data_IF_328697273936
#
_entry.id   IF_328697273936
#
_cell.length_a   1.000
_cell.length_b   1.000
_cell.length_c   1.000
_cell.angle_alpha   90.00
_cell.angle_beta   90.00
_cell.angle_gamma   90.00
#
_symmetry.space_group_name_H-M   'P 1'
#
loop_
_entity.id
_entity.type
_entity.pdbx_description
1 polymer ?
#
# COMPACT_ATOMS: atom_id res chain seq x y z
N UNK A 1 30.82 24.51 21.08
CA UNK A 1 30.29 23.35 20.10
C UNK A 1 29.05 23.46 20.64
N UNK A 2 28.21 24.11 19.77
CA UNK A 2 26.73 24.21 20.03
C UNK A 2 26.15 22.93 18.64
N UNK A 3 25.28 22.13 20.04
CA UNK A 3 24.20 20.85 19.70
C UNK A 3 23.09 21.54 18.98
N UNK A 4 23.30 22.03 17.47
CA UNK A 4 22.04 22.35 17.07
C UNK A 4 20.86 20.78 17.15
N UNK A 5 19.84 21.24 18.31
CA UNK A 5 18.90 20.24 18.29
C UNK A 5 18.22 20.23 17.02
N UNK A 6 18.38 19.20 16.59
CA UNK A 6 17.70 18.53 15.24
C UNK A 6 16.31 18.56 15.84
N UNK A 7 15.66 19.77 14.61
CA UNK A 7 14.32 19.86 14.61
C UNK A 7 13.62 18.48 14.74
N UNK A 8 13.32 17.95 15.56
CA UNK A 8 12.44 16.92 15.92
C UNK A 8 11.01 16.58 15.48
N UNK A 9 11.02 17.39 14.24
CA UNK A 9 9.08 17.12 13.41
C UNK A 9 9.76 15.50 12.89
N UNK A 10 8.70 14.77 12.97
CA UNK A 10 8.27 13.43 12.24
C UNK A 10 8.55 14.23 10.52
N UNK A 11 9.04 13.07 10.21
CA UNK A 11 9.32 12.83 8.71
C UNK A 11 7.58 13.15 8.21
N UNK A 12 7.92 14.04 7.07
CA UNK A 12 6.89 15.13 6.45
C UNK A 12 5.82 13.62 5.94
N UNK A 13 6.30 12.36 5.42
CA UNK A 13 5.34 11.20 4.90
C UNK A 13 4.88 10.71 6.04
N UNK A 14 4.96 11.07 7.38
CA UNK A 14 4.21 10.27 8.45
C UNK A 14 3.26 10.74 8.99
N UNK A 15 2.91 11.81 8.89
CA UNK A 15 1.41 12.97 9.42
C UNK A 15 -0.18 12.11 9.34
N UNK A 16 0.09 11.02 8.28
CA UNK A 16 -1.80 10.53 8.12
C UNK A 16 -0.84 9.68 7.44
N UNK A 17 -2.50 8.64 8.40
CA UNK A 17 -1.84 7.08 8.00
C UNK A 17 -3.80 7.01 7.69
N UNK A 18 -3.61 6.62 6.57
CA UNK A 18 -4.62 5.70 5.70
C UNK A 18 -4.89 4.26 6.77
N UNK A 19 -6.03 3.86 6.92
CA UNK A 19 -6.59 2.43 8.07
C UNK A 19 -7.66 2.48 7.14
N UNK A 20 -7.70 1.04 7.49
CA UNK A 20 -8.50 -0.20 6.63
C UNK A 20 -8.52 -0.24 5.14
N UNK A 21 -7.51 -0.20 4.36
CA UNK A 21 -6.92 -0.18 3.15
C UNK A 21 -7.25 -1.70 2.40
N UNK A 22 -8.15 -2.50 2.02
CA UNK A 22 -8.14 -3.30 0.76
C UNK A 22 -7.09 -3.60 -0.14
N UNK A 23 -7.01 -4.80 -0.19
CA UNK A 23 -6.19 -5.10 -1.65
C UNK A 23 -6.90 -4.91 -3.01
N UNK A 24 -8.03 -4.70 -2.79
CA UNK A 24 -9.21 -4.44 -3.92
C UNK A 24 -9.89 -3.86 -3.79
N UNK A 25 -10.63 -2.95 -4.26
CA UNK A 25 -11.94 -2.02 -4.41
C UNK A 25 -12.79 -2.40 -5.32
N UNK A 26 -14.39 -2.43 -5.39
CA UNK A 26 -15.17 -2.73 -6.44
C UNK A 26 -15.11 -1.44 -6.93
N UNK A 27 -15.10 -1.89 -8.45
CA UNK A 27 -15.44 -0.70 -9.54
C UNK A 27 -16.58 0.19 -9.46
N UNK A 28 -17.85 -0.75 -9.19
CA UNK A 28 -18.87 -0.52 -9.21
C UNK A 28 -19.74 0.06 -8.58
N UNK A 29 -19.24 0.78 -7.32
CA UNK A 29 -19.68 1.58 -6.43
C UNK A 29 -18.51 2.52 -6.06
N UNK A 30 -18.98 3.82 -5.33
CA UNK A 30 -18.25 4.38 -4.25
C UNK A 30 -17.34 3.62 -3.80
N UNK A 31 -16.18 4.07 -3.38
CA UNK A 31 -15.24 3.98 -2.20
C UNK A 31 -14.98 5.10 -1.13
N UNK A 32 -15.04 4.60 0.33
CA UNK A 32 -14.65 5.46 1.67
C UNK A 32 -13.92 4.91 2.00
N UNK A 33 -12.48 6.08 1.25
CA UNK A 33 -11.49 6.06 2.19
C UNK A 33 -11.05 6.32 3.77
N UNK A 34 -10.40 5.41 4.58
CA UNK A 34 -10.19 6.25 5.91
C UNK A 34 -9.21 6.62 6.20
N UNK A 35 -8.63 7.42 7.44
CA UNK A 35 -7.47 8.12 7.82
C UNK A 35 -7.51 8.56 8.85
N UNK A 36 -6.10 9.13 9.20
CA UNK A 36 -6.14 9.50 10.92
C UNK A 36 -5.10 10.34 10.65
N UNK A 37 -5.37 11.53 11.04
CA UNK A 37 -3.85 12.70 11.32
C UNK A 37 -3.44 12.98 12.50
N UNK A 38 -2.05 13.13 12.50
CA UNK A 38 -0.86 12.97 13.85
C UNK A 38 -1.44 14.46 14.14
N UNK A 39 -1.30 14.76 15.46
CA UNK A 39 -1.51 15.68 16.67
C UNK A 39 -0.56 17.24 15.72
N UNK A 40 0.35 16.71 15.47
CA UNK A 40 1.15 17.81 15.00
C UNK A 40 0.95 18.10 14.10
N UNK A 41 -0.29 17.49 12.49
CA UNK A 41 -0.54 18.69 11.23
C UNK A 41 -2.23 19.06 11.88
N UNK A 42 -2.12 20.28 11.09
CA UNK A 42 -3.24 21.27 11.04
C UNK A 42 -3.77 21.20 9.44
N UNK A 43 -4.87 20.99 9.66
CA UNK A 43 -5.93 20.60 8.44
C UNK A 43 -5.93 21.65 8.00
N UNK A 44 -5.84 21.75 6.47
CA UNK A 44 -6.31 22.87 5.94
C UNK A 44 -8.00 22.67 4.65
N UNK A 45 -8.72 23.29 4.58
CA UNK A 45 -10.00 23.59 3.82
C UNK A 45 -9.11 22.95 2.01
N UNK A 46 -8.05 23.23 2.18
CA UNK A 46 -7.05 23.03 1.25
C UNK A 46 -6.52 21.79 0.61
N UNK A 47 -6.59 21.07 1.92
CA UNK A 47 -5.12 19.62 1.70
C UNK A 47 -6.54 18.87 1.16
N UNK A 48 -6.10 17.66 0.59
CA UNK A 48 -6.95 16.78 -0.23
C UNK A 48 -6.16 15.38 -0.63
N UNK A 49 -7.21 14.47 -0.53
CA UNK A 49 -7.36 13.01 -0.76
C UNK A 49 -6.97 12.70 -2.76
N UNK A 50 -5.75 11.80 -2.98
CA UNK A 50 -5.80 12.00 -4.17
C UNK A 50 -5.59 10.11 -4.45
N UNK A 51 -6.32 9.71 -5.58
CA UNK A 51 -5.95 8.35 -6.14
C UNK A 51 -4.61 8.42 -6.83
N UNK A 52 -3.82 7.86 -6.74
CA UNK A 52 -2.49 7.87 -7.67
C UNK A 52 -2.19 6.42 -8.13
N UNK A 53 -2.01 6.21 -8.96
CA UNK A 53 -0.97 5.03 -9.81
C UNK A 53 0.17 4.93 -9.12
N UNK A 54 0.54 3.98 -8.95
CA UNK A 54 1.70 3.70 -8.53
C UNK A 54 3.13 3.76 -9.23
N UNK A 55 3.97 4.06 -8.50
CA UNK A 55 5.08 4.71 -9.18
C UNK A 55 5.26 6.63 -9.96
N UNK A 56 4.20 7.07 -9.50
CA UNK A 56 3.72 8.52 -9.62
C UNK A 56 5.25 9.20 -9.15
N UNK A 57 5.34 10.43 -9.70
CA UNK A 57 6.31 10.96 -9.44
C UNK A 57 6.03 12.85 -9.03
N UNK A 58 4.88 13.01 -9.27
CA UNK A 58 4.40 14.48 -8.78
C UNK A 58 3.07 14.15 -7.96
N UNK A 59 2.29 15.24 -7.33
CA UNK A 59 1.09 15.73 -6.84
C UNK A 59 0.01 15.66 -8.09
N UNK A 60 0.67 16.37 -9.30
CA UNK A 60 0.25 16.25 -10.64
C UNK A 60 -0.19 15.03 -11.24
N UNK A 61 0.52 14.00 -10.92
CA UNK A 61 0.11 12.31 -11.30
C UNK A 61 -1.23 12.24 -10.84
N UNK A 62 -1.86 12.51 -10.25
CA UNK A 62 -3.64 12.02 -9.67
C UNK A 62 -4.01 11.68 -10.44
N UNK A 63 -4.92 10.39 -10.78
CA UNK A 63 -6.24 9.90 -11.25
C UNK A 63 -7.57 10.80 -10.98
N UNK A 64 -7.73 10.90 -9.37
CA UNK A 64 -8.78 12.04 -9.35
C UNK A 64 -8.47 12.16 -7.46
N UNK A 65 -9.35 13.08 -7.11
CA UNK A 65 -9.15 13.82 -5.63
C UNK A 65 -10.33 14.19 -5.19
N UNK A 66 -10.40 14.20 -3.69
CA UNK A 66 -11.85 14.70 -3.27
C UNK A 66 -10.91 15.84 -2.00
N UNK A 67 -11.41 17.03 -2.05
CA UNK A 67 -11.01 17.99 -0.70
C UNK A 67 -11.45 17.32 0.56
N UNK A 68 -10.73 17.92 1.78
CA UNK A 68 -10.47 16.80 3.20
C UNK A 68 -11.42 17.98 3.52
N UNK A 69 -13.11 17.74 4.14
CA UNK A 69 -13.40 18.48 4.72
C UNK A 69 -13.10 19.11 5.96
N UNK A 70 -13.30 20.56 6.32
CA UNK A 70 -13.41 21.12 7.65
C UNK A 70 -13.87 19.78 8.99
N UNK A 71 -13.05 19.98 9.36
CA UNK A 71 -13.51 19.58 11.02
C UNK A 71 -14.18 20.48 11.54
N UNK A 72 -15.43 20.45 12.40
CA UNK A 72 -16.73 21.70 12.79
C UNK A 72 -16.00 21.92 14.11
N UNK A 73 -15.34 20.87 14.65
CA UNK A 73 -14.87 20.65 16.32
C UNK A 73 -13.50 20.95 16.15
N UNK A 74 -12.87 21.81 16.88
CA UNK A 74 -11.19 21.83 17.17
C UNK A 74 -10.52 20.86 18.36
N UNK A 75 -11.56 20.37 19.31
CA UNK A 75 -10.60 19.56 20.27
C UNK A 75 -11.53 18.17 20.27
N UNK A 76 -11.97 17.96 18.99
CA UNK A 76 -12.32 16.52 18.74
C UNK A 76 -10.60 16.44 17.56
N UNK A 77 -10.55 17.34 16.90
CA UNK A 77 -9.05 16.98 16.08
C UNK A 77 -7.96 16.49 16.08
N UNK A 78 -7.38 15.72 17.53
CA UNK A 78 -7.05 14.81 17.58
C UNK A 78 -7.37 13.34 18.09
N UNK A 79 -6.89 12.69 17.50
CA UNK A 79 -7.29 11.11 16.71
C UNK A 79 -8.90 10.50 16.41
N UNK A 80 -9.41 11.55 15.87
CA UNK A 80 -10.40 11.35 14.91
C UNK A 80 -10.48 10.65 13.38
N UNK A 81 -10.46 9.47 13.18
CA UNK A 81 -10.57 8.74 12.12
C UNK A 81 -11.76 9.84 11.07
N UNK A 82 -10.97 10.37 9.83
CA UNK A 82 -11.62 10.87 9.13
C UNK A 82 -11.73 10.13 7.38
N UNK A 83 -12.54 10.86 6.76
CA UNK A 83 -13.07 9.32 5.64
C UNK A 83 -13.06 10.89 4.41
N UNK A 84 -12.65 9.83 3.05
CA UNK A 84 -13.20 10.45 2.23
C UNK A 84 -13.88 9.94 0.90
N UNK A 85 -14.84 10.36 0.54
CA UNK A 85 -15.33 9.19 -0.03
C UNK A 85 -15.55 10.03 -1.77
N UNK A 86 -14.60 9.14 -2.60
CA UNK A 86 -14.76 9.21 -4.24
C UNK A 86 -15.52 8.29 -4.84
N UNK A 87 -16.35 8.89 -5.56
CA UNK A 87 -17.60 8.77 -6.40
C UNK A 87 -17.18 7.80 -7.46
N UNK A 88 -18.31 6.77 -8.12
CA UNK A 88 -17.84 5.49 -8.61
C UNK A 88 -17.50 5.81 -10.14
N UNK A 89 -18.15 6.91 -10.52
CA UNK A 89 -17.69 7.42 -12.33
C UNK A 89 -16.11 7.95 -12.13
N UNK A 90 -15.53 8.54 -11.04
CA UNK A 90 -14.19 9.20 -11.24
C UNK A 90 -12.89 7.66 -10.80
N UNK A 91 -13.58 6.30 -10.52
CA UNK A 91 -12.39 5.52 -10.13
C UNK A 91 -11.99 5.37 -11.48
N UNK A 92 -10.70 4.80 -11.50
CA UNK A 92 -10.43 4.07 -12.05
C UNK A 92 -10.43 2.88 -12.73
N UNK A 93 -10.65 2.26 -14.32
CA UNK A 93 -11.08 1.37 -14.81
C UNK A 93 -10.33 0.06 -15.53
N UNK A 94 -8.98 0.78 -14.92
CA UNK A 94 -7.80 -0.35 -15.67
C UNK A 94 -7.81 -1.19 -14.56
N UNK A 95 -7.52 -2.41 -15.15
CA UNK A 95 -7.57 -4.00 -14.13
C UNK A 95 -6.05 -4.37 -13.56
N UNK A 96 -5.31 -4.08 -14.03
CA UNK A 96 -3.72 -4.57 -14.47
C UNK A 96 -2.94 -3.64 -13.56
N UNK A 97 -3.38 -2.27 -13.20
CA UNK A 97 -2.79 -1.02 -12.50
C UNK A 97 -2.76 -1.18 -10.90
N UNK A 98 -2.09 -0.76 -9.93
CA UNK A 98 -2.39 -0.62 -9.17
C UNK A 98 -2.44 0.95 -8.54
N UNK A 99 -2.71 1.09 -7.43
CA UNK A 99 -3.45 2.36 -6.82
C UNK A 99 -2.85 2.67 -5.39
N UNK A 100 -2.61 4.18 -4.83
CA UNK A 100 -2.36 4.30 -3.86
C UNK A 100 -3.60 5.57 -3.38
N UNK A 101 -3.76 5.80 -1.89
CA UNK A 101 -4.52 7.02 -1.62
C UNK A 101 -3.00 7.86 -1.48
N UNK A 102 -3.05 9.05 -1.78
CA UNK A 102 -2.10 10.15 -0.94
C UNK A 102 -2.52 11.52 -0.26
N UNK A 103 -2.28 11.52 0.69
CA UNK A 103 -2.94 12.71 1.57
C UNK A 103 -2.24 14.17 0.97
N UNK A 104 -2.45 14.98 0.44
CA UNK A 104 -1.55 16.01 0.22
C UNK A 104 -1.77 17.67 0.87
N UNK A 105 -0.68 18.36 1.47
CA UNK A 105 -1.61 19.38 1.93
C UNK A 105 -1.55 20.35 1.24
N UNK A 106 -2.32 21.51 1.68
CA UNK A 106 -2.26 23.09 1.00
C UNK A 106 -1.51 23.51 0.57
N UNK A 107 0.04 23.16 0.95
CA UNK A 107 1.48 23.49 -0.14
C UNK A 107 1.52 22.89 -1.20
N UNK A 108 1.33 21.20 -1.13
CA UNK A 108 1.41 20.13 -2.21
C UNK A 108 2.72 19.23 -2.13
N UNK A 109 2.48 19.33 -0.33
CA UNK A 109 3.40 18.35 -0.10
C UNK A 109 2.65 16.95 0.03
N UNK A 110 3.53 15.81 0.29
CA UNK A 110 2.60 14.45 0.30
C UNK A 110 2.86 14.22 2.02
N UNK A 111 1.70 14.38 2.40
CA UNK A 111 2.23 14.08 4.35
C UNK A 111 1.62 12.18 4.82
N UNK A 112 0.95 11.24 4.04
CA UNK A 112 1.14 10.01 3.81
C UNK A 112 0.60 9.38 2.61
N UNK A 113 1.56 8.38 2.57
CA UNK A 113 0.55 7.29 0.87
C UNK A 113 -0.32 5.66 1.83
N UNK A 114 -0.98 5.62 0.94
CA UNK A 114 -1.45 3.96 1.58
C UNK A 114 -1.13 3.24 1.51
N UNK A 115 -1.17 1.64 1.37
CA UNK A 115 -0.63 0.71 1.10
C UNK A 115 -1.39 0.43 -0.73
N UNK A 116 -0.65 -0.31 -1.17
CA UNK A 116 -1.47 -0.36 -2.57
C UNK A 116 -2.60 -1.31 -2.68
N UNK A 117 -3.31 -0.33 -3.72
CA UNK A 117 -4.58 -1.70 -3.78
C UNK A 117 -4.89 -1.33 -5.38
N UNK A 118 -5.73 -2.42 -6.24
CA UNK A 118 -6.46 -2.81 -7.45
C UNK A 118 -7.51 -2.21 -7.25
N UNK A 119 -8.98 -2.29 -8.59
CA UNK A 119 -9.58 -2.15 -8.99
C UNK A 119 -10.43 -3.71 -9.43
N UNK A 120 -11.11 -4.53 -8.78
CA UNK A 120 -11.51 -5.32 -9.31
C UNK A 120 -13.25 -6.05 -9.59
N UNK A 121 -13.62 -6.42 -10.68
CA UNK A 121 -15.25 -6.79 -10.24
C UNK A 121 -15.21 -7.26 -9.05
N UNK A 122 -16.49 -7.91 -8.44
CA UNK A 122 -16.76 -8.18 -6.99
C UNK A 122 -16.92 -9.89 -7.59
N UNK A 123 -17.23 -10.31 -8.99
CA UNK A 123 -16.88 -11.54 -9.03
C UNK A 123 -15.76 -12.48 -9.46
N UNK A 124 -14.16 -11.68 -9.71
CA UNK A 124 -12.66 -11.69 -9.87
C UNK A 124 -12.49 -11.87 -8.40
N UNK A 125 -12.84 -10.63 -7.09
CA UNK A 125 -12.63 -10.54 -5.76
C UNK A 125 -12.87 -11.96 -5.32
N UNK A 126 -13.83 -13.38 -5.45
CA UNK A 126 -14.18 -14.07 -4.87
C UNK A 126 -13.24 -15.37 -5.58
N UNK A 127 -12.68 -15.04 -6.71
CA UNK A 127 -11.59 -16.14 -7.45
C UNK A 127 -10.38 -16.15 -7.10
N UNK A 128 -10.12 -14.86 -6.71
CA UNK A 128 -8.40 -14.12 -6.47
C UNK A 128 -7.87 -14.72 -4.62
N UNK A 129 -9.05 -14.74 -4.12
CA UNK A 129 -8.91 -15.82 -2.30
C UNK A 129 -8.61 -16.97 -2.58
N UNK A 130 -8.91 -17.80 -3.49
CA UNK A 130 -8.99 -19.41 -3.75
C UNK A 130 -7.46 -19.32 -4.55
N UNK A 131 -7.03 -18.49 -5.19
CA UNK A 131 -5.51 -19.92 -6.14
C UNK A 131 -4.60 -18.57 -4.78
N UNK A 132 -4.52 -18.31 -4.11
CA UNK A 132 -3.27 -17.96 -2.70
C UNK A 132 -3.15 -19.16 -1.65
N UNK A 133 -4.25 -19.67 -1.52
CA UNK A 133 -4.41 -20.93 -0.99
C UNK A 133 -3.91 -22.55 -1.23
N UNK A 134 -3.32 -22.44 -2.99
CA UNK A 134 -2.72 -23.27 -3.51
C UNK A 134 -1.69 -23.20 -4.21
N UNK A 135 -0.63 -22.45 -3.72
CA UNK A 135 0.87 -22.45 -4.05
C UNK A 135 1.19 -23.58 -3.80
N UNK A 136 1.17 -24.46 -5.33
CA UNK A 136 1.95 -25.71 -5.32
C UNK A 136 3.23 -25.48 -5.23
N UNK A 137 3.91 -26.10 -3.79
CA UNK A 137 5.20 -26.57 -3.63
C UNK A 137 5.81 -27.24 -4.61
N UNK A 138 6.54 -27.20 -5.37
CA UNK A 138 7.59 -27.82 -6.40
C UNK A 138 8.50 -28.62 -5.70
N UNK A 139 8.56 -29.74 -4.88
CA UNK A 139 9.56 -30.04 -4.24
C UNK A 139 10.15 -30.77 -5.41
N UNK A 140 11.40 -30.25 -5.64
CA UNK A 140 12.36 -31.00 -6.68
C UNK A 140 13.01 -31.66 -6.12
N UNK A 141 13.04 -33.43 -5.88
CA UNK A 141 13.37 -34.70 -5.65
C UNK A 141 14.47 -34.55 -6.53
N UNK A 142 15.60 -34.29 -5.73
CA UNK A 142 16.98 -34.71 -6.30
C UNK A 142 17.29 -36.41 -6.35
N UNK A 143 17.47 -36.98 -7.39
CA UNK A 143 18.23 -38.46 -7.61
C UNK A 143 19.39 -38.00 -7.41
N UNK A 144 20.03 -38.95 -6.24
CA UNK A 144 21.65 -39.52 -6.32
C UNK A 144 21.86 -39.97 -7.55
N UNK A 145 22.56 -39.98 -8.19
CA UNK A 145 23.32 -40.53 -9.15
C UNK A 145 24.37 -42.19 -8.51
N UNK A 146 24.00 -43.21 -8.62
CA UNK A 146 24.92 -44.26 -8.15
C UNK A 146 25.79 -44.24 -9.28
N UNK A 147 27.33 -43.61 -8.74
CA UNK A 147 28.40 -43.60 -9.38
C UNK A 147 28.96 -44.91 -8.80
N UNK A 148 29.37 -46.28 -9.84
CA UNK A 148 29.95 -47.29 -9.16
C UNK A 148 31.39 -46.92 -9.38
N UNK A 149 32.33 -47.86 -8.56
CA UNK A 149 33.65 -47.37 -8.32
C UNK A 149 33.87 -48.76 -8.42
N UNK A 150 35.19 -49.82 -9.15
CA UNK A 150 35.00 -50.91 -8.94
C UNK A 150 36.75 -50.53 -8.22
N UNK A 151 37.32 -51.42 -7.67
CA UNK A 151 38.63 -51.27 -6.88
C UNK A 151 38.81 -52.65 -7.16
N UNK A 152 39.84 -53.64 -7.58
CA UNK A 152 40.35 -54.78 -7.60
C UNK A 152 41.15 -55.15 -6.54
N UNK A 153 41.20 -56.83 -6.65
CA UNK A 153 41.81 -57.59 -5.56
C UNK A 153 42.79 -57.33 -4.75
N UNK A 154 42.89 -57.45 -3.37
CA UNK A 154 44.66 -57.56 -2.96
C UNK A 154 44.39 -59.15 -2.96
N UNK A 155 46.20 -59.77 -3.17
CA UNK A 155 46.53 -60.40 -3.17
C UNK A 155 47.53 -61.06 -2.39
N UNK A 156 47.61 -62.45 -1.96
CA UNK A 156 48.17 -62.63 0.10
C UNK A 156 49.23 -62.82 0.34
N UNK A 157 50.07 -62.71 1.63
CA UNK A 157 51.33 -62.66 2.44
C UNK A 157 51.35 -63.41 3.58
N UNK A 158 51.67 -64.73 3.47
CA UNK A 158 51.95 -65.22 4.62
C UNK A 158 51.89 -66.59 4.62
#
# INVERSE_FOLDING_TARGET
YDVSTSDLSPPAFSQVVFIDIPQAYPRSAPITCRFTLNAALQPSSRDWVGIFKVGWSSAKDYHTFVWVEPTEDPEASQRITRQAVFKEYYLPKDEIEFYQFCYIDSVGQVRGASTPFCFRNQAEQNTGSLVDDELLVITTQAFPDQIGDVTSPTCPGS
#
